data_IF_680600632813
#
_entry.id   IF_680600632813
#
_cell.length_a   1.000
_cell.length_b   1.000
_cell.length_c   1.000
_cell.angle_alpha   90.00
_cell.angle_beta   90.00
_cell.angle_gamma   90.00
#
_symmetry.space_group_name_H-M   'P 1'
#
loop_
_entity.id
_entity.type
_entity.pdbx_description
1 polymer ?
#
# COMPACT_ATOMS: atom_id res chain seq x y z
N UNK A 1 -2.37 12.96 19.03
CA UNK A 1 -1.96 14.10 17.63
C UNK A 1 -2.50 13.29 17.01
N UNK A 2 -3.16 13.74 15.71
CA UNK A 2 -4.04 12.91 15.08
C UNK A 2 -3.51 12.60 13.63
N UNK A 3 -3.54 10.83 13.70
CA UNK A 3 -2.51 10.38 12.48
C UNK A 3 -2.99 10.25 11.25
N UNK A 4 -3.29 11.72 10.94
CA UNK A 4 -3.87 11.69 9.80
C UNK A 4 -3.10 12.53 8.46
N UNK A 5 -1.79 12.69 8.97
CA UNK A 5 -0.90 13.60 8.50
C UNK A 5 0.48 12.70 8.14
N UNK A 6 1.16 12.08 6.99
CA UNK A 6 2.28 11.48 6.84
C UNK A 6 3.59 12.44 6.39
N UNK A 7 4.57 12.65 6.66
CA UNK A 7 6.10 12.91 6.68
C UNK A 7 6.13 14.27 7.44
N UNK A 8 7.23 14.79 7.01
CA UNK A 8 7.60 16.09 7.59
C UNK A 8 7.94 17.28 6.63
N UNK A 9 8.45 17.04 5.98
CA UNK A 9 8.74 18.10 4.94
C UNK A 9 7.80 18.04 3.95
N UNK A 10 7.78 17.07 2.72
CA UNK A 10 7.09 16.57 2.16
C UNK A 10 5.81 15.69 3.10
N UNK A 11 4.59 16.93 3.20
CA UNK A 11 3.85 16.62 4.35
C UNK A 11 2.21 16.11 3.61
N UNK A 12 2.07 15.00 3.79
CA UNK A 12 -0.07 14.58 3.10
C UNK A 12 -0.43 14.30 4.37
N UNK A 13 -1.57 15.53 4.25
CA UNK A 13 -2.84 14.80 4.92
C UNK A 13 -4.04 14.46 4.45
N UNK A 14 -4.35 13.44 4.86
CA UNK A 14 -5.69 12.69 4.30
C UNK A 14 -7.03 12.76 4.93
N UNK A 15 -8.38 12.93 3.93
CA UNK A 15 -9.19 12.86 4.62
C UNK A 15 -10.23 12.25 4.05
N UNK A 16 -11.77 12.61 4.51
CA UNK A 16 -13.22 11.72 3.83
C UNK A 16 -12.53 10.66 4.43
N UNK A 17 -14.32 9.76 4.58
CA UNK A 17 -14.50 8.41 4.77
C UNK A 17 -15.06 7.53 3.18
N UNK A 18 -14.40 6.03 3.44
CA UNK A 18 -15.16 5.09 1.99
C UNK A 18 -16.11 5.32 1.33
N UNK A 19 -17.63 5.51 2.11
CA UNK A 19 -18.85 5.52 1.74
C UNK A 19 -18.96 7.69 2.00
N UNK A 20 -18.51 8.28 2.39
CA UNK A 20 -18.06 9.37 2.31
C UNK A 20 -18.72 10.10 0.63
N UNK A 21 -18.62 11.76 0.47
CA UNK A 21 -18.33 11.87 -0.33
C UNK A 21 -17.57 12.37 -1.12
N UNK A 22 -16.49 12.36 -0.91
CA UNK A 22 -15.12 12.19 -1.17
C UNK A 22 -14.37 11.53 -0.50
N UNK A 23 -12.98 11.12 -1.40
CA UNK A 23 -11.42 11.14 -0.36
C UNK A 23 -10.51 12.34 -0.46
N UNK A 24 -9.55 12.31 0.02
CA UNK A 24 -9.09 13.33 -0.39
C UNK A 24 -7.92 13.54 0.41
N UNK A 25 -6.43 14.92 0.16
CA UNK A 25 -5.53 15.30 0.54
C UNK A 25 -4.70 16.24 0.63
N UNK A 26 -4.30 17.10 1.09
CA UNK A 26 -3.88 18.23 1.33
C UNK A 26 -1.95 17.31 0.79
N UNK A 27 -1.54 18.06 0.38
CA UNK A 27 -0.13 17.89 0.16
C UNK A 27 0.91 18.83 0.64
N UNK A 28 1.72 19.23 1.46
CA UNK A 28 2.29 20.53 1.56
C UNK A 28 4.29 20.28 1.65
N UNK A 29 4.72 21.24 1.37
CA UNK A 29 6.11 21.18 1.55
C UNK A 29 6.80 20.92 -0.16
N UNK A 30 6.11 20.49 -1.21
CA UNK A 30 6.17 20.31 -2.89
C UNK A 30 7.08 21.81 -2.99
N UNK A 31 8.46 21.62 -3.31
CA UNK A 31 9.57 22.62 -4.05
C UNK A 31 8.26 23.42 -5.10
N UNK A 32 8.50 24.90 -5.42
CA UNK A 32 8.00 25.44 -6.47
C UNK A 32 8.81 25.06 -7.68
N UNK A 33 8.19 25.14 -9.03
CA UNK A 33 8.88 24.79 -10.38
C UNK A 33 9.13 23.47 -10.50
N UNK A 34 8.26 22.50 -9.70
CA UNK A 34 8.80 21.33 -10.31
C UNK A 34 7.61 20.58 -11.15
N UNK A 35 7.92 19.92 -12.40
CA UNK A 35 7.53 19.74 -13.05
C UNK A 35 6.73 18.20 -13.09
N UNK A 36 5.00 18.11 -12.95
CA UNK A 36 4.58 17.36 -12.76
C UNK A 36 3.80 16.82 -14.39
N UNK A 37 4.08 15.57 -14.41
CA UNK A 37 2.88 15.19 -15.45
C UNK A 37 1.27 14.42 -14.71
N UNK A 38 0.08 15.12 -14.85
CA UNK A 38 -0.78 14.99 -14.34
C UNK A 38 -1.84 13.47 -14.64
N UNK A 39 -0.96 13.01 -16.28
CA UNK A 39 -1.80 12.04 -16.89
C UNK A 39 -1.04 10.74 -15.76
N UNK A 40 0.32 10.76 -15.48
CA UNK A 40 1.25 9.70 -14.73
C UNK A 40 0.41 9.60 -13.59
N UNK A 41 -0.26 10.74 -12.98
CA UNK A 41 -0.69 10.34 -11.74
C UNK A 41 -2.24 9.83 -12.06
N UNK A 42 -2.70 10.19 -13.09
CA UNK A 42 -3.98 9.30 -13.04
C UNK A 42 -3.59 7.96 -13.52
N UNK A 43 -2.86 7.39 -14.09
CA UNK A 43 -2.35 6.32 -14.24
C UNK A 43 -2.20 5.18 -13.06
N UNK A 44 -1.50 6.09 -12.09
CA UNK A 44 -0.90 5.51 -10.79
C UNK A 44 -2.25 5.06 -9.98
N UNK A 45 -3.53 6.22 -10.19
CA UNK A 45 -4.88 5.46 -9.70
C UNK A 45 -5.38 4.84 -10.01
N UNK A 46 -5.53 4.29 -11.90
CA UNK A 46 -6.16 3.51 -12.16
C UNK A 46 -5.51 2.50 -12.27
N UNK A 47 -4.10 1.78 -12.05
CA UNK A 47 -3.69 0.84 -11.34
C UNK A 47 -4.29 0.56 -9.96
N UNK A 48 -4.22 1.26 -9.38
CA UNK A 48 -5.17 1.11 -7.90
C UNK A 48 -6.76 0.75 -8.12
N UNK A 49 -7.62 1.13 -8.58
CA UNK A 49 -8.34 0.99 -8.77
C UNK A 49 -9.30 -0.34 -8.57
N UNK A 50 -10.49 -0.46 -7.73
CA UNK A 50 -11.28 -1.93 -8.00
C UNK A 50 -11.59 -2.52 -9.16
N UNK A 51 -12.55 -3.39 -9.07
CA UNK A 51 -12.92 -3.72 -10.34
C UNK A 51 -12.28 -4.52 -12.06
N UNK A 52 -11.13 -4.37 -11.74
CA UNK A 52 -9.92 -4.72 -13.00
C UNK A 52 -9.94 -6.23 -13.38
N UNK A 53 -10.88 -7.35 -12.47
CA UNK A 53 -10.71 -8.50 -13.15
C UNK A 53 -11.49 -9.19 -12.18
N UNK A 54 -11.38 -10.57 -12.90
CA UNK A 54 -12.00 -11.86 -11.55
C UNK A 54 -11.58 -11.84 -9.87
N UNK A 55 -10.83 -11.01 -9.59
CA UNK A 55 -10.33 -11.44 -8.63
C UNK A 55 -10.40 -10.46 -7.98
N UNK A 56 -11.01 -9.12 -8.50
CA UNK A 56 -11.27 -7.96 -7.46
C UNK A 56 -12.13 -8.05 -6.95
N UNK A 57 -12.81 -7.03 -6.12
CA UNK A 57 -14.20 -7.49 -5.88
C UNK A 57 -15.31 -6.41 -7.13
N UNK A 58 -16.23 -6.46 -6.93
CA UNK A 58 -17.49 -5.93 -8.58
C UNK A 58 -17.47 -4.21 -8.24
N UNK A 59 -16.78 -3.71 -7.22
CA UNK A 59 -17.42 -2.24 -6.66
C UNK A 59 -16.57 -1.47 -8.17
N UNK A 60 -17.02 -0.56 -8.51
CA UNK A 60 -16.56 0.12 -9.80
C UNK A 60 -16.63 1.90 -9.67
N UNK A 61 -15.09 2.37 -9.49
CA UNK A 61 -15.00 3.41 -9.21
C UNK A 61 -14.16 4.03 -9.94
N UNK A 62 -14.15 5.01 -10.47
CA UNK A 62 -13.55 5.95 -10.98
C UNK A 62 -12.01 6.43 -11.18
N UNK A 63 -11.90 6.28 -9.88
CA UNK A 63 -10.93 7.55 -8.88
C UNK A 63 -10.20 8.46 -9.67
N UNK A 64 -11.24 8.98 -10.27
CA UNK A 64 -10.59 10.27 -10.90
C UNK A 64 -10.21 11.60 -9.90
N UNK A 65 -8.97 12.09 -9.85
CA UNK A 65 -8.05 13.04 -9.62
C UNK A 65 -8.75 14.18 -10.05
N UNK A 66 -9.51 15.37 -8.88
CA UNK A 66 -9.58 16.76 -9.00
C UNK A 66 -8.59 17.37 -8.48
N UNK A 67 -7.68 18.34 -9.12
CA UNK A 67 -6.66 19.39 -8.13
C UNK A 67 -7.61 20.68 -8.21
N UNK A 68 -7.26 20.88 -6.85
CA UNK A 68 -7.67 22.45 -6.23
C UNK A 68 -6.71 23.23 -6.00
N UNK A 69 -5.81 22.83 -5.96
CA UNK A 69 -4.89 24.09 -6.07
C UNK A 69 -2.74 23.71 -6.01
N UNK A 70 -2.24 24.23 -6.33
CA UNK A 70 -1.24 24.53 -5.89
C UNK A 70 -0.39 24.43 -7.28
N UNK A 71 -0.48 24.51 -8.41
CA UNK A 71 -0.60 23.84 -9.62
C UNK A 71 -0.47 25.44 -10.69
N UNK A 72 0.51 25.74 -11.48
CA UNK A 72 0.27 27.04 -12.72
C UNK A 72 -0.25 25.86 -13.66
N UNK A 73 -0.82 26.53 -14.65
CA UNK A 73 -0.94 25.77 -15.67
C UNK A 73 0.38 26.18 -16.79
N UNK A 74 1.07 25.48 -17.52
CA UNK A 74 2.42 25.44 -18.25
C UNK A 74 1.45 25.87 -19.79
N UNK A 75 1.83 26.90 -20.58
CA UNK A 75 1.15 27.30 -21.92
C UNK A 75 1.55 25.64 -23.31
N UNK A 76 1.12 25.21 -23.90
CA UNK A 76 1.78 24.10 -24.67
C UNK A 76 2.19 23.04 -24.16
N UNK A 77 2.08 22.73 -23.09
CA UNK A 77 2.53 21.45 -22.45
C UNK A 77 1.30 20.44 -21.45
N UNK A 78 0.30 20.10 -22.67
CA UNK A 78 -0.63 19.29 -22.35
C UNK A 78 -0.41 18.51 -22.11
N UNK A 79 -1.61 18.28 -20.13
CA UNK A 79 -1.08 17.32 -18.99
C UNK A 79 -0.37 17.78 -18.42
N UNK A 80 0.74 18.75 -18.67
CA UNK A 80 1.53 19.10 -17.90
C UNK A 80 1.70 20.35 -16.68
N UNK A 81 2.18 20.59 -15.80
CA UNK A 81 2.16 21.57 -14.77
C UNK A 81 3.26 21.87 -13.85
N UNK A 82 3.38 22.88 -13.50
CA UNK A 82 4.59 23.58 -12.67
C UNK A 82 4.08 23.57 -11.20
N UNK A 83 4.68 23.12 -10.36
CA UNK A 83 4.15 23.22 -8.48
C UNK A 83 4.19 24.58 -8.41
N UNK A 84 3.56 25.24 -7.50
CA UNK A 84 3.59 26.85 -7.07
C UNK A 84 4.52 26.69 -5.99
N UNK A 85 5.20 25.59 -4.91
CA UNK A 85 5.47 25.64 -3.89
C UNK A 85 4.53 25.69 -2.48
N UNK A 86 2.82 26.01 -3.10
CA UNK A 86 1.94 26.50 -2.08
C UNK A 86 1.39 24.93 -1.91
N UNK A 87 0.33 24.64 -0.82
CA UNK A 87 -0.20 23.39 -0.54
C UNK A 87 -1.03 23.09 -1.59
N UNK A 88 -0.59 21.59 -2.42
CA UNK A 88 -1.41 20.94 -3.26
C UNK A 88 -2.89 20.32 -2.40
N UNK A 89 -4.30 20.89 -3.02
CA UNK A 89 -4.77 20.05 -2.52
C UNK A 89 -5.91 19.40 -3.88
N UNK A 90 -6.30 18.45 -3.32
CA UNK A 90 -6.87 17.46 -4.07
C UNK A 90 -7.86 16.43 -3.84
N UNK A 91 -9.17 15.81 -4.56
CA UNK A 91 -9.84 15.10 -3.70
C UNK A 91 -10.39 13.95 -5.02
N UNK A 92 -10.83 13.05 -4.70
CA UNK A 92 -11.20 11.78 -5.55
C UNK A 92 -13.00 11.82 -4.78
N UNK A 93 -14.16 11.89 -5.76
CA UNK A 93 -15.29 11.62 -5.64
C UNK A 93 -15.30 10.15 -5.29
N UNK A 94 -16.15 9.69 -4.63
CA UNK A 94 -17.20 7.95 -4.18
C UNK A 94 -18.02 8.36 -5.08
N UNK A 95 -17.86 7.57 -6.32
CA UNK A 95 -19.43 7.44 -7.32
C UNK A 95 -20.12 6.10 -6.80
N UNK A 96 -19.57 5.42 -6.39
CA UNK A 96 -20.08 3.97 -5.80
C UNK A 96 -20.17 3.42 -4.21
N UNK A 97 -21.04 4.44 -3.79
CA UNK A 97 -21.45 4.39 -2.19
C UNK A 97 -22.49 3.52 -1.99
N UNK A 98 -22.91 2.11 -1.97
CA UNK A 98 -24.38 1.73 -1.52
C UNK A 98 -24.12 1.17 -0.01
N UNK A 99 -24.95 2.30 0.65
CA UNK A 99 -24.81 2.48 2.43
C UNK A 99 -25.70 1.58 2.92
N UNK A 100 -26.95 1.05 2.41
CA UNK A 100 -27.96 -0.75 2.63
C UNK A 100 -27.35 -1.41 3.05
N UNK A 101 -26.28 -2.00 1.96
CA UNK A 101 -25.74 -2.94 2.19
C UNK A 101 -25.09 -3.22 3.85
N UNK A 102 -24.61 -2.41 4.84
CA UNK A 102 -24.30 -1.75 5.81
C UNK A 102 -24.88 -2.06 7.05
N UNK A 103 -26.68 -1.82 6.85
CA UNK A 103 -27.11 -1.37 7.98
C UNK A 103 -26.86 -2.10 9.07
N UNK A 104 -27.68 -3.54 8.85
CA UNK A 104 -26.94 -4.80 10.04
C UNK A 104 -25.93 -4.83 10.38
N UNK A 105 -24.71 -4.23 10.20
CA UNK A 105 -23.56 -4.14 10.98
C UNK A 105 -23.70 -2.81 11.79
N UNK A 106 -24.46 -2.16 12.09
CA UNK A 106 -24.75 -0.98 12.59
C UNK A 106 -24.49 -0.92 14.28
N UNK A 107 -24.96 -2.15 14.47
CA UNK A 107 -24.70 -3.17 16.04
C UNK A 107 -24.04 -4.24 16.30
N UNK A 108 -23.29 -4.36 15.17
CA UNK A 108 -22.63 -5.22 15.38
C UNK A 108 -21.12 -5.41 15.01
N UNK A 109 -19.94 -5.98 15.23
CA UNK A 109 -18.72 -5.59 14.75
C UNK A 109 -17.73 -7.05 14.44
N UNK A 110 -17.45 -7.01 12.92
CA UNK A 110 -16.54 -7.63 12.36
C UNK A 110 -15.43 -8.38 13.00
N UNK A 111 -15.27 -10.10 12.95
CA UNK A 111 -13.84 -10.36 13.62
C UNK A 111 -13.17 -9.90 12.73
N UNK A 112 -12.16 -9.57 13.55
CA UNK A 112 -10.81 -9.12 12.62
C UNK A 112 -10.63 -7.61 11.91
N UNK A 113 -12.23 -7.05 11.88
CA UNK A 113 -12.09 -5.51 11.17
C UNK A 113 -11.96 -4.74 12.55
N UNK A 114 -11.78 -3.39 12.15
CA UNK A 114 -11.84 -2.18 13.07
C UNK A 114 -12.76 -1.84 13.75
N UNK A 115 -14.08 -2.37 13.27
CA UNK A 115 -15.25 -1.52 14.28
C UNK A 115 -15.43 -1.37 16.00
N UNK A 116 -15.19 -2.50 16.63
CA UNK A 116 -14.82 -2.53 17.52
C UNK A 116 -13.74 -1.29 18.40
N UNK A 117 -12.24 -1.58 17.70
CA UNK A 117 -11.51 -0.49 17.97
C UNK A 117 -11.43 0.89 17.85
N UNK A 118 -12.55 1.19 16.61
CA UNK A 118 -13.10 2.73 16.44
C UNK A 118 -13.76 2.74 17.31
N UNK A 119 -14.95 2.32 17.14
CA UNK A 119 -16.12 2.23 18.23
C UNK A 119 -15.85 2.68 19.99
N UNK A 120 -14.04 2.00 20.69
CA UNK A 120 -13.99 1.68 21.76
C UNK A 120 -13.24 3.20 21.54
N UNK A 121 -12.48 3.74 20.51
CA UNK A 121 -11.48 4.89 20.92
C UNK A 121 -12.21 5.90 20.53
N UNK A 122 -13.21 6.09 19.54
CA UNK A 122 -14.16 6.95 19.31
C UNK A 122 -15.22 7.53 19.79
N UNK A 123 -15.81 6.69 20.58
CA UNK A 123 -17.50 6.57 20.95
C UNK A 123 -18.44 6.25 19.80
N UNK A 124 -18.20 6.57 18.67
CA UNK A 124 -19.06 6.07 17.60
C UNK A 124 -18.06 5.80 16.29
N UNK A 125 -18.41 4.93 15.46
CA UNK A 125 -18.01 4.45 14.28
C UNK A 125 -18.53 4.86 13.00
N UNK A 126 -18.12 4.94 11.59
CA UNK A 126 -18.55 4.58 10.26
C UNK A 126 -18.58 2.90 10.27
N UNK A 127 -19.93 3.01 10.09
CA UNK A 127 -20.35 1.55 9.97
C UNK A 127 -20.35 1.36 8.56
N UNK A 128 -20.79 1.78 7.89
CA UNK A 128 -20.76 1.85 6.46
C UNK A 128 -19.15 1.39 5.62
N UNK A 129 -19.13 0.46 5.30
CA UNK A 129 -17.39 0.32 4.42
C UNK A 129 -16.08 0.48 5.41
N UNK A 130 -16.78 0.93 6.79
CA UNK A 130 -15.52 0.82 8.08
C UNK A 130 -14.80 2.26 7.40
N UNK A 131 -15.38 3.21 7.09
CA UNK A 131 -15.30 4.54 7.50
C UNK A 131 -13.08 4.90 6.95
N UNK A 132 -12.63 5.53 7.68
CA UNK A 132 -11.11 5.51 7.68
C UNK A 132 -10.34 4.80 7.32
N UNK A 133 -10.96 3.34 8.25
CA UNK A 133 -9.81 2.06 8.26
C UNK A 133 -10.34 1.30 6.84
N UNK A 134 -10.94 2.00 5.83
CA UNK A 134 -11.03 1.06 4.95
C UNK A 134 -9.71 1.28 3.97
N UNK A 135 -9.32 0.14 3.20
CA UNK A 135 -8.67 0.13 2.16
C UNK A 135 -8.60 1.46 1.00
N UNK A 136 -9.85 1.77 0.98
CA UNK A 136 -10.40 2.70 0.00
C UNK A 136 -9.43 4.51 0.30
N UNK A 137 -9.06 4.14 1.87
CA UNK A 137 -8.02 5.82 2.16
C UNK A 137 -6.95 5.62 1.61
N UNK A 138 -6.07 4.40 0.86
CA UNK A 138 -4.94 4.72 0.12
C UNK A 138 -5.06 5.06 -1.25
N UNK A 139 -6.08 5.62 -1.48
CA UNK A 139 -6.43 6.44 -2.86
C UNK A 139 -5.71 7.68 -2.86
N UNK A 140 -5.36 8.35 -1.72
CA UNK A 140 -4.90 9.60 -1.25
C UNK A 140 -3.29 9.64 -1.64
N UNK A 141 -3.05 8.31 -0.61
CA UNK A 141 -1.39 7.55 -0.83
C UNK A 141 -1.11 7.72 -2.07
N UNK A 142 -1.48 6.71 -3.22
CA UNK A 142 -1.29 7.06 -4.39
C UNK A 142 -1.00 8.24 -4.90
N UNK A 143 -2.02 9.15 -5.07
CA UNK A 143 -1.83 10.72 -5.47
C UNK A 143 -0.63 11.27 -4.41
N UNK A 144 0.06 11.31 -3.54
CA UNK A 144 0.91 11.56 -3.02
C UNK A 144 2.21 11.20 -3.16
N UNK A 145 2.01 9.15 -3.46
CA UNK A 145 3.19 8.50 -4.07
C UNK A 145 3.97 9.55 -5.09
N UNK A 146 2.83 9.23 -5.97
CA UNK A 146 2.73 9.58 -7.58
C UNK A 146 3.08 11.22 -7.76
N UNK A 147 2.97 11.96 -6.84
CA UNK A 147 3.54 13.60 -6.52
C UNK A 147 5.16 13.72 -6.14
N UNK A 148 5.20 12.89 -5.54
CA UNK A 148 6.46 12.49 -4.77
C UNK A 148 7.48 11.88 -5.86
N UNK A 149 7.03 11.34 -6.64
CA UNK A 149 7.83 10.66 -7.63
C UNK A 149 8.60 11.49 -8.56
N UNK A 150 8.03 13.06 -8.73
CA UNK A 150 8.48 13.66 -9.62
C UNK A 150 9.72 14.54 -9.04
N UNK A 151 10.40 14.10 -7.58
CA UNK A 151 11.32 14.60 -6.56
C UNK A 151 12.53 13.44 -6.75
N UNK A 152 12.23 12.55 -7.22
CA UNK A 152 12.92 11.42 -7.11
C UNK A 152 14.41 11.15 -8.25
N UNK A 153 15.35 10.90 -8.43
CA UNK A 153 16.42 10.59 -9.01
C UNK A 153 15.84 9.75 -10.24
N UNK A 154 15.92 10.64 -11.09
CA UNK A 154 15.13 9.83 -12.36
C UNK A 154 15.69 8.05 -12.84
N UNK A 155 16.96 8.05 -12.30
CA UNK A 155 17.57 6.32 -12.15
C UNK A 155 16.57 5.10 -11.36
N UNK A 156 16.31 6.18 -9.70
CA UNK A 156 15.43 5.17 -9.06
C UNK A 156 14.38 4.82 -9.75
N UNK A 157 14.14 3.41 -9.74
CA UNK A 157 13.05 2.79 -10.03
C UNK A 157 12.35 1.62 -8.66
N UNK A 158 11.38 1.74 -8.55
CA UNK A 158 10.06 1.37 -7.55
C UNK A 158 9.68 -0.08 -8.24
N UNK A 159 9.61 -1.02 -7.68
CA UNK A 159 8.67 -2.19 -8.21
C UNK A 159 8.71 -3.04 -6.86
N UNK A 160 7.16 -3.14 -7.02
CA UNK A 160 6.65 -3.80 -5.89
C UNK A 160 5.85 -5.41 -6.69
N UNK A 161 5.45 -6.22 -6.20
CA UNK A 161 4.96 -7.52 -6.40
C UNK A 161 4.41 -8.46 -5.39
N UNK A 162 3.83 -9.45 -6.26
CA UNK A 162 3.16 -9.99 -4.86
C UNK A 162 4.16 -11.42 -5.11
N UNK A 163 5.03 -11.45 -3.85
CA UNK A 163 5.64 -12.61 -3.64
C UNK A 163 4.72 -13.90 -3.41
N UNK A 164 3.88 -14.07 -2.47
CA UNK A 164 2.99 -15.70 -2.21
C UNK A 164 1.59 -14.65 -1.97
N UNK A 165 0.79 -15.78 -2.03
CA UNK A 165 -0.72 -15.55 -2.06
C UNK A 165 -1.21 -16.32 -1.90
N UNK A 166 -2.37 -16.96 -0.92
CA UNK A 166 -3.31 -18.27 -0.62
C UNK A 166 -2.08 -19.65 -0.40
N UNK A 167 -1.08 -18.58 0.14
CA UNK A 167 -0.27 -20.23 0.37
C UNK A 167 0.65 -20.26 -0.57
N UNK A 168 0.55 -19.93 -1.76
CA UNK A 168 1.19 -20.28 -2.95
C UNK A 168 2.02 -19.06 -3.19
N UNK A 169 3.77 -19.36 -3.18
CA UNK A 169 4.61 -18.46 -3.43
C UNK A 169 5.71 -18.47 -4.41
N UNK A 170 6.42 -17.67 -4.96
CA UNK A 170 7.44 -17.73 -6.04
C UNK A 170 8.60 -18.84 -5.24
N UNK A 171 9.07 -19.61 -6.33
CA UNK A 171 10.18 -20.25 -5.66
C UNK A 171 11.79 -19.24 -5.54
N UNK A 172 12.60 -20.11 -4.72
CA UNK A 172 13.76 -18.97 -4.12
C UNK A 172 14.59 -18.85 -5.13
N UNK A 173 14.16 -20.10 -6.33
CA UNK A 173 15.61 -20.20 -7.02
C UNK A 173 14.86 -19.28 -8.51
N UNK A 174 13.59 -18.72 -8.68
CA UNK A 174 13.10 -18.54 -9.53
C UNK A 174 13.96 -16.95 -10.24
N UNK A 175 13.75 -17.21 -11.63
CA UNK A 175 13.76 -16.27 -12.54
C UNK A 175 13.39 -15.22 -12.90
N UNK A 176 13.10 -14.22 -12.60
CA UNK A 176 12.38 -13.32 -13.27
C UNK A 176 12.19 -11.75 -12.90
N UNK A 177 11.54 -10.70 -13.84
CA UNK A 177 11.87 -9.22 -14.15
C UNK A 177 10.60 -8.87 -12.80
N UNK A 178 11.00 -8.22 -11.62
CA UNK A 178 9.97 -7.63 -10.76
C UNK A 178 9.18 -6.51 -11.92
N UNK A 179 9.20 -5.87 -12.67
CA UNK A 179 8.68 -5.34 -13.32
C UNK A 179 7.33 -6.02 -14.42
N UNK A 180 7.74 -7.29 -14.61
CA UNK A 180 6.55 -7.99 -14.80
C UNK A 180 5.46 -8.03 -14.38
N UNK A 181 5.56 -7.98 -12.44
CA UNK A 181 4.66 -7.89 -12.32
C UNK A 181 3.18 -7.58 -12.36
N UNK A 182 3.50 -6.80 -13.77
CA UNK A 182 2.18 -6.08 -14.02
C UNK A 182 1.45 -6.84 -15.58
N UNK A 183 2.01 -8.05 -15.61
CA UNK A 183 2.17 -8.47 -16.68
C UNK A 183 0.58 -10.03 -16.49
N UNK A 184 0.28 -9.70 -15.03
CA UNK A 184 -0.72 -10.53 -14.71
C UNK A 184 -1.77 -9.73 -13.44
N UNK A 185 -3.01 -10.49 -13.46
CA UNK A 185 -3.68 -9.44 -12.64
C UNK A 185 -3.54 -9.87 -10.99
N UNK A 186 -3.20 -11.11 -10.63
CA UNK A 186 -2.40 -11.49 -9.76
C UNK A 186 -1.25 -10.14 -8.93
N UNK A 187 -0.40 -9.60 -9.75
CA UNK A 187 0.54 -9.09 -9.76
C UNK A 187 1.82 -9.85 -9.20
N UNK A 188 2.09 -10.80 -9.99
CA UNK A 188 3.31 -11.70 -9.30
C UNK A 188 3.87 -12.28 -10.66
N UNK A 189 5.28 -11.65 -10.91
CA UNK A 189 5.97 -11.50 -11.94
C UNK A 189 6.55 -12.76 -12.31
N UNK A 190 6.26 -13.92 -11.36
CA UNK A 190 6.85 -15.63 -12.16
C UNK A 190 5.42 -16.19 -12.74
N UNK A 191 5.43 -16.23 -14.38
CA UNK A 191 4.24 -16.66 -14.69
C UNK A 191 2.86 -18.36 -14.19
N UNK A 192 4.34 -18.74 -14.26
CA UNK A 192 3.52 -20.40 -13.58
C UNK A 192 3.22 -19.95 -12.27
N UNK A 193 3.73 -19.37 -11.61
CA UNK A 193 3.36 -19.20 -10.02
C UNK A 193 2.00 -18.23 -9.77
N UNK A 194 1.57 -17.44 -10.22
CA UNK A 194 0.81 -15.95 -10.87
C UNK A 194 -0.57 -17.24 -11.49
N UNK A 195 -0.38 -17.72 -11.92
CA UNK A 195 -1.43 -18.83 -12.67
C UNK A 195 -2.37 -19.59 -11.24
N UNK A 196 -0.88 -19.63 -10.63
CA UNK A 196 -1.44 -21.17 -9.16
C UNK A 196 -1.88 -19.81 -8.32
N UNK A 197 -1.32 -19.08 -7.87
CA UNK A 197 -1.86 -17.86 -7.63
C UNK A 197 -3.68 -17.67 -7.64
N UNK A 198 -3.60 -17.54 -9.38
CA UNK A 198 -4.72 -17.25 -9.55
C UNK A 198 -6.52 -18.37 -8.97
N UNK A 199 -5.47 -19.32 -9.83
CA UNK A 199 -6.72 -20.79 -9.40
C UNK A 199 -6.82 -20.85 -7.81
N UNK A 200 -5.96 -20.75 -6.76
CA UNK A 200 -6.14 -20.52 -5.32
C UNK A 200 -7.34 -19.99 -4.84
N UNK A 201 -6.76 -18.36 -5.33
CA UNK A 201 -7.93 -17.13 -5.10
C UNK A 201 -9.08 -17.31 -5.64
N UNK A 202 -9.70 -17.98 -6.67
CA UNK A 202 -10.57 -18.40 -7.64
C UNK A 202 -11.67 -19.13 -6.08
N UNK A 203 -10.68 -20.03 -6.22
CA UNK A 203 -11.08 -21.40 -5.39
C UNK A 203 -11.88 -20.97 -4.25
N UNK A 204 -10.85 -19.71 -3.04
CA UNK A 204 -11.18 -19.22 -2.07
C UNK A 204 -12.51 -18.39 -2.09
N UNK A 205 -12.58 -17.69 -3.36
CA UNK A 205 -13.41 -16.77 -3.88
C UNK A 205 -14.93 -17.56 -3.61
N UNK A 206 -15.37 -18.69 -4.33
CA UNK A 206 -16.29 -19.91 -4.66
C UNK A 206 -16.60 -20.11 -3.24
N UNK A 207 -15.79 -20.91 -2.15
CA UNK A 207 -15.42 -20.74 -0.71
C UNK A 207 -16.50 -19.77 -0.34
N UNK A 208 -16.42 -19.01 -0.62
CA UNK A 208 -16.73 -17.24 0.25
C UNK A 208 -15.87 -17.31 0.90
N UNK A 209 -14.22 -17.68 1.06
CA UNK A 209 -12.99 -17.28 1.94
C UNK A 209 -12.20 -15.76 0.93
N UNK A 210 -11.17 -15.82 1.96
CA UNK A 210 -10.22 -14.90 1.23
C UNK A 210 -8.75 -15.26 1.75
N UNK A 211 -7.62 -14.72 1.47
CA UNK A 211 -5.77 -14.72 1.68
C UNK A 211 -5.58 -13.56 2.15
N UNK A 212 -4.52 -14.29 2.67
CA UNK A 212 -2.99 -13.09 2.56
C UNK A 212 -2.15 -13.17 2.16
N UNK A 213 -1.47 -12.45 2.05
CA UNK A 213 0.04 -13.08 1.24
C UNK A 213 0.85 -11.88 1.54
N UNK A 214 2.73 -12.05 0.64
CA UNK A 214 3.69 -11.07 0.87
C UNK A 214 3.51 -10.56 -0.57
N UNK A 215 3.62 -9.01 -0.18
CA UNK A 215 4.14 -8.13 -1.14
C UNK A 215 5.81 -8.05 -1.15
N UNK A 216 6.62 -8.29 -1.95
CA UNK A 216 7.75 -7.80 -1.73
C UNK A 216 7.86 -6.51 -2.57
N UNK A 217 9.06 -5.72 -2.19
CA UNK A 217 9.53 -4.39 -2.79
C UNK A 217 10.66 -4.91 -3.11
N UNK A 218 11.16 -4.06 -3.96
CA UNK A 218 12.53 -3.73 -4.62
C UNK A 218 13.04 -2.25 -5.28
N UNK A 219 13.66 -1.34 -4.58
CA UNK A 219 14.00 -0.32 -4.93
C UNK A 219 15.58 -0.33 -5.42
N UNK A 220 15.35 0.27 -6.77
CA UNK A 220 17.02 0.24 -7.07
C UNK A 220 17.33 1.57 -7.49
N UNK A 221 18.79 1.97 -7.70
CA UNK A 221 18.85 3.55 -8.90
C UNK A 221 19.20 4.39 -7.10
N UNK A 222 18.76 3.48 -5.82
CA UNK A 222 18.92 4.32 -4.82
C UNK A 222 20.55 4.55 -4.28
N UNK A 223 21.52 5.91 -4.02
CA UNK A 223 22.70 6.10 -3.58
C UNK A 223 23.28 5.84 -2.13
N UNK A 224 24.20 5.67 -2.01
CA UNK A 224 24.61 5.65 -0.67
C UNK A 224 24.33 6.65 0.01
N UNK A 225 24.06 6.61 1.69
CA UNK A 225 24.34 7.64 2.11
C UNK A 225 22.16 7.96 2.88
N UNK A 226 21.27 7.92 2.11
CA UNK A 226 20.19 7.77 3.34
C UNK A 226 20.17 6.99 3.83
N UNK A 227 19.08 8.20 4.89
CA UNK A 227 18.72 7.62 6.26
C UNK A 227 19.09 8.22 6.97
N UNK A 228 19.08 8.43 8.35
CA UNK A 228 19.20 9.61 9.65
C UNK A 228 19.46 8.64 10.99
N UNK A 229 20.41 8.05 11.33
CA UNK A 229 20.57 7.13 12.70
C UNK A 229 20.50 8.51 13.62
N UNK A 230 20.42 8.13 14.71
CA UNK A 230 19.96 6.91 15.33
C UNK A 230 18.50 6.31 15.36
N UNK A 231 17.59 7.25 15.53
CA UNK A 231 16.06 6.62 15.59
C UNK A 231 15.01 6.74 13.81
N UNK A 232 16.11 7.53 12.97
CA UNK A 232 14.85 7.80 11.64
C UNK A 232 15.96 7.01 10.43
N UNK A 233 15.96 5.85 11.22
CA UNK A 233 17.10 4.78 9.82
C UNK A 233 16.10 4.55 9.20
N UNK A 234 16.49 4.52 7.59
CA UNK A 234 15.60 4.40 6.36
C UNK A 234 15.33 3.13 6.70
N UNK A 235 15.21 2.03 7.17
CA UNK A 235 14.55 0.67 7.33
C UNK A 235 13.71 0.90 8.45
N UNK A 236 13.77 2.12 9.56
CA UNK A 236 12.63 2.35 10.50
C UNK A 236 11.28 3.29 9.74
N UNK A 237 12.03 4.07 8.78
CA UNK A 237 11.31 4.97 8.18
C UNK A 237 10.13 4.60 6.93
N UNK A 238 10.96 3.64 6.54
CA UNK A 238 10.03 2.72 5.63
C UNK A 238 9.18 1.84 6.36
N UNK A 239 9.63 1.17 7.35
CA UNK A 239 8.22 0.66 8.01
C UNK A 239 7.42 1.20 8.62
N UNK A 240 7.67 2.37 8.88
CA UNK A 240 6.68 3.44 9.57
C UNK A 240 5.35 3.38 8.63
N UNK A 241 5.82 3.42 7.13
CA UNK A 241 5.25 3.73 6.20
C UNK A 241 4.38 2.82 5.60
N UNK A 242 5.12 1.73 5.80
CA UNK A 242 4.42 0.07 5.43
C UNK A 242 3.42 -0.55 6.08
N UNK A 243 3.81 -0.53 7.24
CA UNK A 243 2.82 -0.82 8.45
C UNK A 243 1.59 0.36 8.88
N UNK A 244 1.66 1.79 8.47
CA UNK A 244 0.77 2.56 8.05
C UNK A 244 -0.23 1.90 6.82
N UNK A 245 -0.35 1.04 6.06
CA UNK A 245 -1.27 0.63 4.94
C UNK A 245 -1.96 -0.10 6.30
N UNK A 246 -3.46 -0.70 4.85
CA UNK A 246 -4.47 -1.33 6.08
C UNK A 246 -3.87 -3.07 5.97
N UNK A 247 -4.14 -3.73 6.70
CA UNK A 247 -4.10 -5.26 6.62
C UNK A 247 -2.38 -5.29 6.89
N UNK A 248 -1.32 -4.71 6.64
CA UNK A 248 -0.42 -5.05 6.84
C UNK A 248 -0.04 -5.13 8.56
N UNK A 249 0.71 -6.06 8.45
CA UNK A 249 1.19 -6.80 9.83
C UNK A 249 2.56 -7.31 10.33
N UNK A 250 3.66 -7.46 9.41
CA UNK A 250 4.65 -7.47 9.86
C UNK A 250 5.45 -6.92 8.23
N UNK A 251 6.78 -6.93 8.23
CA UNK A 251 7.47 -6.15 7.54
C UNK A 251 9.30 -6.73 8.06
N UNK A 252 10.07 -6.91 6.98
CA UNK A 252 11.50 -7.17 6.83
C UNK A 252 12.66 -6.91 5.77
N UNK A 253 13.61 -6.75 6.18
CA UNK A 253 14.21 -6.06 5.12
C UNK A 253 15.40 -7.26 4.70
N UNK A 254 16.02 -7.48 3.74
CA UNK A 254 16.93 -8.54 3.21
C UNK A 254 16.76 -9.96 3.57
N UNK A 255 17.57 -10.79 4.42
CA UNK A 255 17.30 -12.19 4.72
C UNK A 255 16.08 -11.78 5.71
N UNK A 256 16.19 -10.86 6.43
CA UNK A 256 14.88 -10.48 7.28
C UNK A 256 15.08 -11.95 8.26
N UNK A 257 13.81 -12.36 8.66
CA UNK A 257 13.63 -13.78 10.28
C UNK A 257 14.80 -14.79 9.38
N UNK A 258 14.81 -15.30 8.24
CA UNK A 258 15.57 -16.39 7.61
C UNK A 258 16.80 -15.77 8.38
N UNK A 259 17.67 -15.00 8.34
CA UNK A 259 18.64 -14.10 8.57
C UNK A 259 18.92 -14.51 9.79
N UNK A 260 17.86 -14.41 11.33
CA UNK A 260 18.32 -14.69 12.27
C UNK A 260 18.87 -15.81 12.77
N UNK A 261 18.24 -17.02 12.15
CA UNK A 261 18.64 -18.01 12.22
C UNK A 261 20.07 -18.58 11.23
N UNK A 262 20.68 -17.87 10.58
CA UNK A 262 22.25 -17.59 10.07
C UNK A 262 23.36 -17.65 11.19
N UNK A 263 24.14 -17.74 10.31
CA UNK A 263 25.47 -17.40 11.13
C UNK A 263 26.06 -15.89 10.85
N UNK A 264 27.10 -15.66 11.40
CA UNK A 264 27.64 -14.09 10.79
C UNK A 264 28.21 -14.62 9.96
N UNK A 265 29.08 -15.62 9.12
CA UNK A 265 30.04 -15.61 8.15
C UNK A 265 29.14 -15.93 6.76
N UNK A 266 27.64 -16.66 7.14
CA UNK A 266 26.89 -16.66 6.05
C UNK A 266 26.37 -15.50 5.64
N UNK A 267 25.82 -14.47 6.92
CA UNK A 267 25.15 -13.38 6.61
C UNK A 267 25.34 -11.88 6.40
N UNK A 268 27.19 -11.99 6.51
CA UNK A 268 27.97 -11.20 5.95
C UNK A 268 27.91 -10.87 4.74
N UNK A 269 27.57 -9.53 3.87
CA UNK A 269 27.84 -9.77 2.63
C UNK A 269 29.18 -8.71 2.41
N UNK A 270 29.67 -9.75 1.49
CA UNK A 270 30.94 -9.34 1.33
C UNK A 270 31.37 -8.35 0.11
N UNK A 271 31.95 -7.31 0.55
CA UNK A 271 32.71 -6.50 -0.16
C UNK A 271 32.96 -6.69 -1.86
N UNK A 272 32.53 -6.42 -3.15
CA UNK A 272 33.29 -6.65 -4.53
C UNK A 272 33.82 -5.31 -4.40
N UNK A 273 33.13 -4.55 -4.35
CA UNK A 273 33.49 -2.66 -4.84
C UNK A 273 32.95 -2.00 -4.15
N UNK A 274 33.49 -0.40 -4.02
CA UNK A 274 32.91 0.51 -3.30
C UNK A 274 31.40 0.51 -3.23
N UNK A 275 30.46 0.15 -2.75
CA UNK A 275 28.70 0.41 -2.85
C UNK A 275 28.14 -1.32 -3.39
N UNK A 276 29.50 -2.08 -3.34
CA UNK A 276 28.89 -3.47 -4.14
C UNK A 276 29.09 -4.54 -3.01
N UNK A 277 28.39 -5.29 -3.28
CA UNK A 277 28.40 -6.75 -1.96
C UNK A 277 27.87 -7.49 -2.89
N UNK A 278 28.83 -8.99 -2.41
CA UNK A 278 28.67 -10.24 -3.68
C UNK A 278 26.65 -10.95 -3.33
N UNK A 279 26.20 -10.45 -2.00
CA UNK A 279 24.98 -10.81 -1.19
C UNK A 279 24.28 -9.57 -1.17
N UNK A 280 23.04 -9.55 -0.99
CA UNK A 280 22.40 -8.71 -0.23
C UNK A 280 21.52 -9.19 1.04
N UNK A 281 22.20 -9.68 1.90
CA UNK A 281 21.04 -10.06 2.88
C UNK A 281 20.59 -9.26 4.22
N UNK A 282 21.45 -7.63 4.23
CA UNK A 282 21.51 -6.60 4.79
C UNK A 282 20.19 -5.84 3.74
N UNK A 283 19.46 -6.34 2.84
CA UNK A 283 18.47 -5.36 2.17
C UNK A 283 18.78 -4.05 1.39
N UNK A 284 20.02 -3.58 0.87
CA UNK A 284 20.72 -2.58 0.85
C UNK A 284 20.83 -1.58 1.92
N UNK A 285 20.41 -1.80 3.23
CA UNK A 285 20.60 -0.70 4.18
C UNK A 285 21.65 -1.38 4.97
N UNK A 286 22.50 -0.56 5.87
CA UNK A 286 23.08 -1.15 6.65
C UNK A 286 23.74 0.23 7.66
N UNK A 287 23.62 -0.08 8.91
CA UNK A 287 23.44 1.12 10.07
C UNK A 287 22.27 1.83 10.08
N UNK A 288 21.02 1.74 9.30
CA UNK A 288 20.37 2.43 8.79
C UNK A 288 20.37 3.79 7.59
N UNK A 289 21.94 3.56 7.22
CA UNK A 289 21.80 3.85 6.36
C UNK A 289 21.68 2.90 4.74
N UNK A 290 21.43 3.55 3.64
CA UNK A 290 21.43 3.14 2.01
C UNK A 290 22.88 2.76 1.86
N UNK A 291 23.17 1.71 1.00
CA UNK A 291 24.92 1.08 0.80
C UNK A 291 24.79 1.28 -0.28
N UNK A 292 24.01 1.59 -1.57
CA UNK A 292 23.92 1.76 -3.12
C UNK A 292 23.46 0.56 -3.60
N UNK A 293 23.42 -0.50 -2.48
CA UNK A 293 22.66 -1.75 -2.93
C UNK A 293 21.20 -1.84 -3.50
N UNK A 294 20.34 -2.41 -3.83
CA UNK A 294 19.31 -2.58 -4.09
C UNK A 294 18.32 -2.75 -2.85
N UNK A 295 17.64 -1.49 -2.15
CA UNK A 295 16.71 -2.09 -0.96
C UNK A 295 15.87 -3.11 -1.37
N UNK A 296 15.62 -3.87 -0.45
CA UNK A 296 14.77 -5.29 -0.45
C UNK A 296 14.02 -5.40 0.93
N UNK A 297 12.58 -5.41 0.48
CA UNK A 297 11.78 -5.82 1.83
C UNK A 297 10.86 -6.50 1.40
N UNK A 298 9.82 -6.98 2.46
CA UNK A 298 9.03 -8.19 1.96
C UNK A 298 8.06 -7.37 3.13
N UNK A 299 6.79 -7.66 2.88
CA UNK A 299 5.59 -6.86 3.38
C UNK A 299 4.36 -8.13 4.13
N UNK A 300 4.06 -8.51 5.10
CA UNK A 300 2.65 -9.34 5.39
C UNK A 300 1.92 -8.89 5.28
N UNK A 301 0.45 -8.86 4.71
CA UNK A 301 -0.96 -8.62 4.53
C UNK A 301 -1.93 -9.82 5.28
N UNK A 302 -2.27 -9.55 6.30
CA UNK A 302 -3.33 -10.75 6.22
C UNK A 302 -4.94 -10.43 5.66
N UNK A 303 -5.40 -11.50 5.76
CA UNK A 303 -6.86 -12.04 5.13
C UNK A 303 -7.36 -10.66 4.81
N UNK A 304 -8.28 -10.77 4.25
CA UNK A 304 -9.99 -9.18 4.22
C UNK A 304 -10.83 -9.91 4.92
N UNK A 305 -10.94 -9.20 6.43
CA UNK A 305 -12.05 -9.52 7.43
C UNK A 305 -13.64 -9.90 6.78
N UNK A 306 -13.83 -9.38 6.31
CA UNK A 306 -14.75 -9.31 5.14
C UNK A 306 -15.11 -11.17 4.69
N UNK A 307 -15.72 -11.98 4.97
CA UNK A 307 -16.01 -13.07 4.48
C UNK A 307 -17.54 -13.79 4.52
N UNK A 308 -17.85 -14.18 3.72
CA UNK A 308 -19.35 -14.80 3.23
C UNK A 308 -19.56 -15.66 3.64
N UNK A 309 -18.55 -16.38 4.68
CA UNK A 309 -18.96 -17.24 5.33
C UNK A 309 -19.58 -16.55 7.08
N UNK A 310 -20.80 -17.89 7.77
CA UNK A 310 -21.09 -17.47 8.87
C UNK A 310 -19.83 -17.73 10.22
N UNK A 311 -19.47 -16.10 10.69
CA UNK A 311 -18.66 -15.90 11.82
C UNK A 311 -19.07 -15.52 13.02
N UNK A 312 -18.98 -15.82 14.43
CA UNK A 312 -19.09 -15.66 15.72
C UNK A 312 -18.47 -14.60 15.37
N UNK A 313 -19.61 -13.26 16.53
CA UNK A 313 -19.23 -12.18 17.41
C UNK A 313 -19.96 -11.92 18.07
N UNK A 314 -19.91 -10.78 18.28
CA UNK A 314 -21.28 -9.70 18.99
C UNK A 314 -21.34 -8.62 18.80
N UNK A 315 -22.60 -8.04 19.26
CA UNK A 315 -23.33 -7.04 18.70
C UNK A 315 -22.69 -6.05 20.29
N UNK A 316 -23.01 -4.55 19.79
CA UNK A 316 -22.78 -3.43 20.80
C UNK A 316 -23.00 -3.74 22.67
N UNK A 317 -24.13 -4.55 22.87
CA UNK A 317 -24.56 -5.01 23.87
C UNK A 317 -23.78 -6.28 24.17
N UNK A 318 -22.37 -6.32 23.65
CA UNK A 318 -21.71 -8.17 24.35
C UNK A 318 -22.60 -9.28 24.17
N UNK A 319 -23.72 -9.02 23.46
CA UNK A 319 -24.33 -10.41 23.02
C UNK A 319 -24.02 -11.07 22.00
N UNK A 320 -23.50 -12.44 22.37
CA UNK A 320 -23.46 -13.16 20.95
C UNK A 320 -24.09 -13.06 19.82
N UNK A 321 -23.43 -12.90 18.55
CA UNK A 321 -24.32 -12.90 17.16
C UNK A 321 -23.86 -13.96 15.90
N UNK A 322 -24.58 -14.42 15.10
CA UNK A 322 -23.63 -15.08 14.15
C UNK A 322 -24.16 -13.77 13.38
N UNK A 323 -22.86 -13.60 12.15
CA UNK A 323 -22.82 -12.41 10.92
C UNK A 323 -22.40 -13.15 10.33
N UNK A 324 -23.07 -13.27 8.92
CA UNK A 324 -22.59 -13.30 7.64
C UNK A 324 -23.29 -12.21 6.63
N UNK A 325 -21.68 -12.00 5.72
CA UNK A 325 -21.32 -10.76 4.95
C UNK A 325 -21.78 -11.28 3.92
N UNK A 326 -23.03 -10.87 2.87
CA UNK A 326 -23.15 -10.59 1.48
C UNK A 326 -22.48 -9.39 0.64
N UNK A 327 -21.32 -8.88 0.54
CA UNK A 327 -20.96 -7.90 -0.39
C UNK A 327 -19.68 -8.36 -0.99
#
# INVERSE_FOLDING_TARGET
MAGNTFGEIFRLTTFGESHGTAMGGVLDGMPAGIWVDLEAVQVALDRRKPGQGALTTARKESDTVEFLSGFHPVPNAEGHVQTLGSPIGFQIRNADAHSKDYDALAQTFRPSHADYTYQAKYGLRDYRGGGRSSARETVSRVVGGALASALLPKDLQIHAYVQRMAGVGIPEDAVFAPADARNHPTGCPHPETASAMETALLTLKDQGDTAGGVIACQITGVPAGWGEPVFDKLHARLGYAMLGINAAKGIEFGSGFAGSESTGSRQNDAFTNLGQTSTNHSGGIQGGISNGMPIEFRIAFKPIASIRQEQNSVDAAGRPVTLKIEG
#
